data_IF_701893955307
#
_entry.id   IF_701893955307
#
_cell.length_a   1.000
_cell.length_b   1.000
_cell.length_c   1.000
_cell.angle_alpha   90.00
_cell.angle_beta   90.00
_cell.angle_gamma   90.00
#
_symmetry.space_group_name_H-M   'P 1'
#
loop_
_entity.id
_entity.type
_entity.pdbx_description
1 polymer ?
#
# COMPACT_ATOMS: atom_id res chain seq x y z
N UNK A 1 -20.40 -25.30 -22.36
CA UNK A 1 -19.39 -24.18 -22.75
C UNK A 1 -18.43 -24.64 -22.91
N UNK A 2 -18.27 -24.01 -24.52
CA UNK A 2 -17.13 -24.02 -25.00
C UNK A 2 -15.88 -23.22 -24.68
N UNK A 3 -14.52 -23.96 -23.58
CA UNK A 3 -13.94 -23.23 -23.16
C UNK A 3 -12.42 -23.24 -24.21
N UNK A 4 -12.99 -22.20 -24.78
CA UNK A 4 -11.81 -21.25 -25.59
C UNK A 4 -10.23 -21.27 -24.90
N UNK A 5 -9.10 -21.63 -25.57
CA UNK A 5 -7.84 -21.17 -24.77
C UNK A 5 -7.48 -19.80 -25.05
N UNK A 6 -7.18 -18.84 -23.75
CA UNK A 6 -6.87 -17.82 -24.19
C UNK A 6 -5.89 -17.13 -25.06
N UNK A 7 -4.99 -17.71 -25.42
CA UNK A 7 -3.71 -17.62 -26.50
C UNK A 7 -4.66 -17.98 -27.80
N UNK A 8 -5.96 -18.46 -28.00
CA UNK A 8 -6.39 -18.27 -29.05
C UNK A 8 -7.43 -16.95 -29.42
N UNK A 9 -8.33 -16.55 -28.31
CA UNK A 9 -9.15 -15.40 -28.51
C UNK A 9 -8.15 -14.37 -28.86
N UNK A 10 -7.21 -14.14 -28.08
CA UNK A 10 -6.51 -12.91 -28.57
C UNK A 10 -5.33 -12.62 -29.99
N UNK A 11 -5.89 -13.86 -30.73
CA UNK A 11 -4.86 -13.78 -32.23
C UNK A 11 -6.08 -13.56 -32.89
N UNK A 12 -7.26 -13.29 -32.56
CA UNK A 12 -8.65 -13.32 -33.37
C UNK A 12 -9.51 -11.91 -33.22
N UNK A 13 -9.78 -11.52 -31.88
CA UNK A 13 -10.20 -10.65 -31.63
C UNK A 13 -9.35 -9.06 -31.88
N UNK A 14 -9.66 -8.19 -32.76
CA UNK A 14 -9.04 -7.13 -32.58
C UNK A 14 -9.46 -6.30 -31.45
N UNK A 15 -7.94 -5.80 -31.52
CA UNK A 15 -8.00 -5.06 -29.93
C UNK A 15 -9.20 -4.23 -29.49
N UNK A 16 -9.37 -3.50 -29.89
CA UNK A 16 -11.02 -2.83 -28.92
C UNK A 16 -11.67 -3.47 -28.73
N UNK A 17 -12.23 -4.53 -29.25
CA UNK A 17 -13.29 -5.82 -29.23
C UNK A 17 -12.90 -6.65 -28.10
N UNK A 18 -11.17 -6.99 -27.89
CA UNK A 18 -10.81 -7.71 -26.72
C UNK A 18 -10.43 -6.78 -25.55
N UNK A 19 -10.24 -5.57 -25.88
CA UNK A 19 -10.38 -4.48 -24.24
C UNK A 19 -12.11 -4.92 -23.93
N UNK A 20 -13.19 -4.70 -24.59
CA UNK A 20 -14.59 -4.03 -24.75
C UNK A 20 -15.11 -5.68 -24.34
N UNK A 21 -14.69 -6.68 -24.26
CA UNK A 21 -14.76 -8.28 -23.70
C UNK A 21 -13.93 -8.15 -22.80
N UNK A 22 -13.09 -7.70 -22.31
CA UNK A 22 -11.90 -7.53 -20.93
C UNK A 22 -12.71 -7.46 -19.93
N UNK A 23 -13.10 -5.94 -20.30
CA UNK A 23 -14.11 -4.60 -19.34
C UNK A 23 -15.25 -5.85 -19.02
N UNK A 24 -15.86 -6.46 -20.23
CA UNK A 24 -17.26 -6.90 -19.30
C UNK A 24 -17.10 -8.31 -19.04
N UNK A 25 -16.08 -8.93 -19.09
CA UNK A 25 -15.77 -10.16 -18.18
C UNK A 25 -14.79 -10.15 -17.06
N UNK A 26 -14.27 -9.12 -17.00
CA UNK A 26 -12.87 -9.11 -15.77
C UNK A 26 -11.71 -9.30 -16.06
N UNK A 27 -11.54 -9.85 -17.16
CA UNK A 27 -10.48 -10.74 -17.94
C UNK A 27 -8.92 -9.88 -17.81
N UNK A 28 -9.41 -8.40 -17.85
CA UNK A 28 -8.20 -7.27 -17.90
C UNK A 28 -8.71 -6.20 -17.11
N UNK A 29 -9.31 -6.42 -15.64
CA UNK A 29 -9.19 -5.64 -15.01
C UNK A 29 -8.06 -4.78 -14.51
N UNK A 30 -8.46 -2.91 -15.07
CA UNK A 30 -7.22 -2.47 -14.05
C UNK A 30 -7.69 -2.40 -13.02
N UNK A 31 -6.82 -3.44 -12.02
CA UNK A 31 -6.76 -3.29 -10.46
C UNK A 31 -7.02 -2.05 -10.16
N UNK A 32 -7.58 -1.03 -9.53
CA UNK A 32 -7.42 0.53 -9.34
C UNK A 32 -5.85 1.43 -9.47
N UNK A 33 -6.05 2.05 -10.45
CA UNK A 33 -5.21 2.87 -10.52
C UNK A 33 -5.71 3.66 -9.56
N UNK A 34 -4.57 4.65 -9.08
CA UNK A 34 -4.71 5.96 -8.12
C UNK A 34 -4.20 6.62 -9.46
N UNK A 35 -5.38 7.68 -9.91
CA UNK A 35 -5.64 8.44 -10.79
C UNK A 35 -4.71 9.84 -10.08
N UNK A 36 -3.28 9.06 -10.20
CA UNK A 36 -2.22 10.20 -8.99
C UNK A 36 -1.16 10.18 -10.53
N UNK A 37 -0.66 11.57 -10.52
CA UNK A 37 0.37 11.79 -11.32
C UNK A 37 1.82 12.19 -10.52
N UNK A 38 2.15 10.84 -10.44
CA UNK A 38 3.42 11.04 -9.49
C UNK A 38 4.69 11.43 -10.33
N UNK A 39 5.77 12.72 -10.38
CA UNK A 39 6.72 12.97 -10.81
C UNK A 39 8.01 12.39 -9.76
N UNK A 40 7.85 11.86 -8.79
CA UNK A 40 8.57 11.37 -7.79
C UNK A 40 9.68 10.56 -8.19
N UNK A 41 11.07 10.53 -7.42
CA UNK A 41 12.02 9.82 -8.27
C UNK A 41 11.80 8.16 -8.07
N UNK A 42 10.77 8.07 -6.11
CA UNK A 42 10.83 6.81 -5.78
C UNK A 42 9.16 6.70 -5.41
N UNK A 43 8.35 5.49 -5.31
CA UNK A 43 7.19 5.35 -3.93
C UNK A 43 7.57 4.15 -3.47
N UNK A 44 7.33 4.03 -2.11
CA UNK A 44 6.99 3.16 -1.35
C UNK A 44 5.74 2.22 -1.68
N UNK A 45 5.28 1.36 -0.74
CA UNK A 45 4.13 0.58 -0.92
C UNK A 45 3.06 1.46 -0.05
N UNK A 46 1.98 0.93 0.06
CA UNK A 46 0.91 1.50 0.85
C UNK A 46 0.42 1.11 2.47
N UNK A 47 0.81 1.74 2.98
CA UNK A 47 0.70 1.94 4.15
C UNK A 47 -0.86 2.02 4.88
N UNK A 48 -0.89 1.43 6.31
CA UNK A 48 -2.64 2.18 6.58
C UNK A 48 -2.12 3.36 7.84
N UNK A 49 -2.93 4.19 8.02
CA UNK A 49 -2.95 5.33 9.05
C UNK A 49 -4.16 4.98 9.92
N UNK A 50 -3.76 4.82 11.11
CA UNK A 50 -5.04 4.96 12.08
C UNK A 50 -5.19 6.19 13.05
N UNK A 51 -5.89 6.89 13.70
CA UNK A 51 -6.71 8.08 14.11
C UNK A 51 -7.39 7.81 15.44
N UNK A 52 -7.33 8.79 16.51
CA UNK A 52 -8.20 8.68 17.44
C UNK A 52 -7.83 8.01 18.83
N UNK A 53 -7.86 6.62 19.11
CA UNK A 53 -6.82 5.92 19.98
C UNK A 53 -5.99 5.41 19.85
N UNK A 54 -4.91 5.56 18.75
CA UNK A 54 -3.65 5.10 18.13
C UNK A 54 -3.32 6.51 17.54
N UNK A 55 -1.77 6.61 18.20
CA UNK A 55 -0.99 7.50 16.77
C UNK A 55 -0.11 6.56 16.16
N UNK A 56 -0.14 7.03 15.19
CA UNK A 56 0.49 6.50 13.37
C UNK A 56 2.07 7.05 13.30
N UNK A 57 2.69 6.21 12.96
CA UNK A 57 3.60 7.43 12.86
C UNK A 57 4.97 6.57 11.92
N UNK A 58 5.70 7.33 10.85
CA UNK A 58 5.79 6.48 9.84
C UNK A 58 7.51 7.14 9.33
N UNK A 59 7.91 5.75 9.16
CA UNK A 59 10.03 5.70 9.67
C UNK A 59 10.17 5.98 8.11
N UNK A 60 10.57 6.96 7.01
CA UNK A 60 11.17 6.92 5.68
C UNK A 60 12.63 6.95 6.32
N UNK A 61 12.92 5.45 5.12
CA UNK A 61 14.55 5.78 4.59
C UNK A 61 15.21 6.51 3.50
N UNK A 62 15.91 7.24 3.98
CA UNK A 62 16.73 7.90 3.17
C UNK A 62 17.77 7.35 1.99
N UNK A 63 17.49 6.47 1.64
CA UNK A 63 18.26 5.13 0.69
C UNK A 63 18.93 6.10 0.01
N UNK A 64 19.30 7.25 -0.73
CA UNK A 64 20.18 7.99 -1.30
C UNK A 64 21.37 8.16 -0.44
N UNK A 65 21.29 8.97 0.82
CA UNK A 65 22.41 9.41 1.60
C UNK A 65 22.63 7.74 2.40
N UNK A 66 21.99 6.47 2.35
CA UNK A 66 22.60 5.16 2.93
C UNK A 66 23.48 4.96 1.69
N UNK A 67 23.19 4.86 0.36
CA UNK A 67 24.32 4.76 -0.73
C UNK A 67 25.39 4.94 -0.56
N UNK A 68 25.37 6.67 -0.75
CA UNK A 68 26.30 7.48 -0.63
C UNK A 68 27.13 7.42 0.14
N UNK A 69 27.14 6.85 1.14
CA UNK A 69 27.46 7.05 2.82
C UNK A 69 27.45 8.77 2.76
N UNK A 70 26.79 9.69 2.65
CA UNK A 70 27.00 11.41 2.82
C UNK A 70 25.02 11.57 2.79
N UNK A 71 25.42 12.74 3.74
CA UNK A 71 24.26 13.41 4.20
C UNK A 71 23.61 14.15 2.86
N UNK A 72 22.36 13.48 2.15
CA UNK A 72 21.70 14.05 1.22
C UNK A 72 20.22 14.57 1.74
N UNK A 73 20.19 15.26 1.22
CA UNK A 73 18.71 16.04 1.53
C UNK A 73 17.27 15.31 0.78
N UNK A 74 16.72 14.77 1.34
CA UNK A 74 15.52 13.99 1.01
C UNK A 74 14.29 14.47 0.96
N UNK A 75 13.54 14.94 -0.11
CA UNK A 75 12.02 15.33 -0.16
C UNK A 75 11.11 14.44 -0.09
N UNK A 76 10.47 14.17 1.38
CA UNK A 76 9.62 13.22 1.40
C UNK A 76 8.29 13.75 1.26
N UNK A 77 7.51 12.96 0.64
CA UNK A 77 6.00 13.61 0.30
C UNK A 77 5.21 12.26 1.17
N UNK A 78 3.84 12.44 1.93
CA UNK A 78 2.94 11.82 2.57
C UNK A 78 1.95 11.78 1.55
N UNK A 79 1.31 11.07 0.88
CA UNK A 79 -0.11 11.53 -0.02
C UNK A 79 -0.98 10.15 0.84
N UNK A 80 -2.24 10.82 1.71
CA UNK A 80 -2.87 10.36 2.02
C UNK A 80 -4.44 9.98 1.14
N UNK A 81 -5.05 9.24 1.32
CA UNK A 81 -6.22 8.13 0.76
C UNK A 81 -7.03 7.70 1.70
N UNK A 82 -8.72 8.30 1.47
CA UNK A 82 -9.84 8.18 2.50
C UNK A 82 -9.92 6.32 1.93
N UNK A 83 -11.25 6.01 2.59
CA UNK A 83 -11.69 4.43 1.71
C UNK A 83 -11.82 4.34 0.73
N UNK A 84 -12.20 5.14 -0.05
CA UNK A 84 -12.47 5.18 -1.49
C UNK A 84 -11.56 5.62 -2.21
N UNK A 85 -10.59 5.28 -2.19
CA UNK A 85 -9.19 5.95 -2.68
C UNK A 85 -8.87 7.86 -2.99
N UNK A 86 -9.30 8.31 -2.85
CA UNK A 86 -9.47 9.79 -2.63
C UNK A 86 -8.36 10.37 -2.05
N UNK A 87 -7.61 11.29 -2.50
CA UNK A 87 -6.66 11.95 -2.15
C UNK A 87 -7.76 13.09 -0.75
N UNK A 88 -6.87 12.81 0.15
CA UNK A 88 -7.59 13.56 1.67
C UNK A 88 -6.47 14.36 2.17
N UNK A 89 -5.51 14.18 2.25
CA UNK A 89 -4.05 14.94 3.00
C UNK A 89 -2.52 14.62 1.95
N UNK A 90 -2.08 15.85 2.16
CA UNK A 90 -0.40 15.52 1.83
C UNK A 90 0.43 16.50 2.71
N UNK A 91 1.19 15.89 2.96
CA UNK A 91 2.34 16.18 3.92
C UNK A 91 3.63 16.13 2.97
N UNK A 92 4.33 17.38 3.15
CA UNK A 92 5.80 17.37 2.59
C UNK A 92 7.06 17.81 3.74
N UNK A 93 7.98 16.86 3.75
CA UNK A 93 9.00 17.46 4.47
C UNK A 93 10.29 17.16 3.65
N UNK A 94 11.19 17.84 4.25
CA UNK A 94 12.60 18.06 3.37
C UNK A 94 14.01 17.50 4.75
N UNK A 95 14.17 16.72 4.39
CA UNK A 95 15.15 15.75 5.41
C UNK A 95 16.47 15.52 5.01
N UNK A 96 17.68 15.67 5.77
CA UNK A 96 18.88 14.99 5.30
C UNK A 96 19.32 13.51 6.65
N UNK A 97 18.36 13.02 7.14
CA UNK A 97 18.76 12.31 8.43
C UNK A 97 18.42 10.97 7.33
N UNK A 98 19.39 10.27 7.86
CA UNK A 98 19.42 8.58 7.25
C UNK A 98 17.71 8.13 7.41
N UNK A 99 17.31 8.22 8.44
CA UNK A 99 16.18 7.49 8.76
C UNK A 99 15.48 9.05 8.90
N UNK A 100 14.15 9.48 8.85
CA UNK A 100 13.34 10.59 9.18
C UNK A 100 11.83 9.86 9.64
N UNK A 101 11.68 9.91 10.75
CA UNK A 101 10.40 10.09 11.77
C UNK A 101 9.44 11.24 11.05
N UNK A 102 7.94 10.52 10.89
CA UNK A 102 6.82 11.24 10.19
C UNK A 102 5.80 11.41 11.05
N UNK A 103 5.10 12.32 11.48
CA UNK A 103 4.40 11.93 12.54
C UNK A 103 2.85 12.15 11.50
N UNK A 104 1.76 11.12 11.43
CA UNK A 104 0.66 11.70 10.14
C UNK A 104 -0.05 12.82 11.28
N UNK A 105 -0.14 12.76 12.81
CA UNK A 105 -0.53 13.54 13.45
C UNK A 105 -0.64 14.98 12.51
N UNK A 106 0.41 15.07 11.78
CA UNK A 106 0.63 16.60 11.15
C UNK A 106 0.13 17.22 10.30
N UNK A 107 -0.81 16.09 9.53
CA UNK A 107 -1.86 16.01 8.47
C UNK A 107 -3.08 16.41 9.26
N UNK A 108 -3.50 17.63 9.73
CA UNK A 108 -4.39 18.52 10.67
C UNK A 108 -5.40 18.31 10.13
N UNK A 109 -6.15 17.83 9.21
CA UNK A 109 -7.68 18.33 8.33
C UNK A 109 -7.74 17.19 7.31
N UNK A 110 -9.08 17.09 7.33
CA UNK A 110 -9.42 16.17 6.29
C UNK A 110 -9.31 14.44 6.63
N UNK A 111 -8.43 13.72 7.22
CA UNK A 111 -8.51 12.41 7.64
C UNK A 111 -9.22 11.81 8.72
N UNK A 112 -9.96 11.03 7.56
CA UNK A 112 -10.79 9.99 8.83
C UNK A 112 -9.86 9.31 9.54
N UNK A 113 -11.05 8.25 10.28
CA UNK A 113 -10.83 7.98 11.49
C UNK A 113 -9.32 6.54 11.14
N UNK A 114 -9.22 6.17 10.11
CA UNK A 114 -8.45 5.72 9.59
C UNK A 114 -8.39 5.37 7.94
N UNK A 115 -7.45 4.58 6.85
CA UNK A 115 -7.20 5.39 5.59
C UNK A 115 -5.93 4.48 5.51
N UNK A 116 -5.52 5.09 4.27
CA UNK A 116 -4.14 4.75 3.40
C UNK A 116 -3.28 5.80 2.83
N UNK A 117 -1.93 5.36 3.03
CA UNK A 117 -1.13 6.57 2.80
C UNK A 117 -0.21 5.93 1.41
N UNK A 118 0.64 6.59 0.53
CA UNK A 118 1.67 6.42 0.00
C UNK A 118 2.74 6.98 0.85
N UNK A 119 4.17 6.81 0.62
CA UNK A 119 5.44 7.76 0.64
C UNK A 119 5.90 7.61 -0.61
N UNK A 120 6.22 9.14 -0.94
CA UNK A 120 7.13 9.05 -2.34
C UNK A 120 8.58 10.46 -1.83
N UNK A 121 9.51 9.76 -2.80
CA UNK A 121 10.87 10.52 -2.11
C UNK A 121 10.96 11.38 -4.00
N UNK A 122 11.66 12.53 -3.61
CA UNK A 122 12.48 13.38 -4.54
C UNK A 122 13.78 13.39 -4.19
N UNK A 123 15.23 13.49 -4.97
CA UNK A 123 16.00 14.20 -4.40
C UNK A 123 16.46 15.25 -5.74
N UNK A 124 17.12 15.93 -5.10
CA UNK A 124 17.65 17.50 -5.91
C UNK A 124 18.72 16.59 -7.45
N UNK A 125 18.09 17.04 -8.90
CA UNK A 125 19.28 16.49 -9.68
C UNK A 125 20.68 16.34 -9.59
N UNK A 126 21.27 17.28 -8.57
CA UNK A 126 22.92 16.81 -8.45
C UNK A 126 23.31 15.92 -7.52
N UNK A 127 22.59 15.84 -6.88
CA UNK A 127 22.86 14.38 -6.11
C UNK A 127 22.08 12.47 -6.86
N UNK A 128 21.63 13.34 -7.65
CA UNK A 128 21.05 11.81 -8.33
C UNK A 128 22.45 12.16 -9.49
N UNK A 129 22.82 12.89 -9.92
CA UNK A 129 23.86 12.83 -10.63
C UNK A 129 25.23 12.48 -9.93
N UNK A 130 25.65 12.95 -9.20
CA UNK A 130 26.53 12.19 -8.37
C UNK A 130 27.03 10.93 -8.05
N UNK A 131 25.44 10.04 -7.91
CA UNK A 131 25.40 8.81 -7.21
C UNK A 131 25.09 7.69 -8.63
N UNK A 132 25.75 8.33 -9.85
CA UNK A 132 25.76 7.50 -11.17
C UNK A 132 24.25 6.65 -11.18
N UNK A 133 23.21 7.25 -10.26
CA UNK A 133 22.28 6.17 -10.54
C UNK A 133 20.86 6.99 -11.24
N UNK A 134 20.61 6.42 -12.32
CA UNK A 134 19.71 6.80 -13.55
C UNK A 134 18.50 7.18 -12.43
N UNK A 135 17.63 8.00 -12.98
CA UNK A 135 16.30 8.87 -12.42
C UNK A 135 15.52 7.99 -11.49
N UNK A 136 15.34 6.54 -11.18
CA UNK A 136 14.43 5.95 -10.20
C UNK A 136 15.88 5.17 -9.12
N UNK A 137 15.28 5.41 -8.23
CA UNK A 137 16.28 4.54 -6.78
C UNK A 137 15.26 3.64 -6.58
N UNK A 138 14.94 2.62 -6.94
CA UNK A 138 14.06 1.22 -6.47
C UNK A 138 12.78 1.66 -5.28
N UNK A 139 12.59 0.92 -4.64
CA UNK A 139 11.63 0.83 -4.03
C UNK A 139 11.78 0.91 -2.33
N UNK A 140 11.36 2.04 -1.52
CA UNK A 140 12.26 2.09 -0.15
C UNK A 140 11.58 1.15 0.51
N UNK A 141 12.26 0.17 1.78
CA UNK A 141 12.00 -0.11 3.14
C UNK A 141 11.18 1.17 3.59
N UNK A 142 10.43 1.13 4.68
CA UNK A 142 9.54 1.99 5.06
C UNK A 142 8.55 1.32 6.07
N UNK A 143 8.45 1.79 6.87
CA UNK A 143 7.74 1.29 8.37
C UNK A 143 6.68 2.28 8.62
N UNK A 144 5.49 1.37 9.27
CA UNK A 144 4.61 1.77 9.93
C UNK A 144 4.38 1.57 11.12
N UNK A 145 4.56 2.55 12.31
CA UNK A 145 4.19 2.04 14.08
C UNK A 145 3.41 2.60 14.19
N UNK A 146 2.15 1.94 15.14
CA UNK A 146 0.75 2.19 15.99
C UNK A 146 1.31 1.40 17.13
N UNK A 147 0.97 2.84 18.13
CA UNK A 147 0.87 2.87 19.42
C UNK A 147 -0.66 3.17 20.17
N UNK A 148 -1.14 2.58 21.08
CA UNK A 148 -1.96 3.51 21.72
C UNK A 148 -2.14 4.44 22.48
N UNK A 149 -2.24 5.59 22.18
CA UNK A 149 -2.65 6.76 23.33
C UNK A 149 -2.80 7.02 24.22
N UNK A 150 -3.52 5.93 25.01
CA UNK A 150 -3.86 5.61 26.69
C UNK A 150 -2.35 4.98 27.18
N UNK A 151 -1.45 4.58 26.60
CA UNK A 151 -0.69 4.53 27.03
C UNK A 151 0.46 5.36 27.13
N UNK A 152 0.47 6.31 26.32
CA UNK A 152 1.37 7.66 26.55
C UNK A 152 2.29 7.59 25.35
N UNK A 153 3.58 8.28 26.11
CA UNK A 153 4.98 8.20 25.67
C UNK A 153 5.13 6.90 26.12
N UNK A 154 5.08 6.09 26.81
CA UNK A 154 6.00 4.93 27.84
C UNK A 154 5.24 3.86 27.32
N UNK A 155 4.49 3.67 26.25
CA UNK A 155 4.25 2.70 25.03
C UNK A 155 5.06 2.39 24.37
N UNK A 156 5.36 1.09 23.94
CA UNK A 156 6.47 0.52 22.21
C UNK A 156 5.56 0.79 20.97
N UNK A 157 6.01 1.44 19.96
CA UNK A 157 5.26 1.32 18.93
C UNK A 157 5.57 -0.04 18.65
N UNK A 158 4.25 -0.94 18.16
CA UNK A 158 4.28 -2.13 16.56
C UNK A 158 4.23 -1.57 15.42
N UNK A 159 5.39 -2.29 14.97
CA UNK A 159 5.70 -1.69 13.73
C UNK A 159 5.57 -2.67 12.66
N UNK A 160 4.61 -2.58 11.39
CA UNK A 160 4.35 -3.00 10.01
C UNK A 160 5.07 -2.60 8.64
N UNK A 161 5.40 -3.65 8.04
CA UNK A 161 5.58 -3.05 6.75
C UNK A 161 4.36 -3.09 5.82
N UNK A 162 4.54 -1.59 4.85
CA UNK A 162 3.49 -1.87 4.10
C UNK A 162 3.29 -3.05 3.22
N UNK A 163 2.50 -2.82 3.03
CA UNK A 163 1.14 -4.45 2.85
C UNK A 163 0.81 -4.23 1.48
N UNK A 164 1.98 -3.93 0.05
CA UNK A 164 1.26 -4.38 -1.22
C UNK A 164 1.85 -4.81 -1.92
N UNK A 165 1.54 -6.01 -3.17
CA UNK A 165 2.15 -6.36 -4.27
C UNK A 165 2.57 -5.84 -5.43
N UNK A 166 3.40 -4.49 -5.30
CA UNK A 166 3.74 -3.56 -6.32
C UNK A 166 2.72 -2.71 -6.42
N UNK A 167 3.37 -1.15 -6.66
CA UNK A 167 2.63 -0.31 -6.60
C UNK A 167 3.73 -0.22 -8.03
N UNK A 168 3.24 -0.08 -9.40
CA UNK A 168 4.06 0.58 -10.70
C UNK A 168 3.26 1.53 -11.41
N UNK A 169 4.35 2.81 -11.63
CA UNK A 169 3.94 3.56 -12.04
C UNK A 169 4.18 3.53 -13.56
N UNK A 170 3.03 3.80 -14.20
CA UNK A 170 3.51 3.33 -15.78
C UNK A 170 4.06 4.84 -16.57
N UNK A 171 4.62 5.03 -17.64
CA UNK A 171 5.24 5.77 -18.51
C UNK A 171 4.54 6.92 -18.38
N UNK A 172 3.12 7.17 -18.09
CA UNK A 172 2.88 8.33 -18.23
C UNK A 172 2.42 9.10 -16.36
N UNK A 173 3.07 8.27 -15.66
CA UNK A 173 2.94 8.71 -14.17
C UNK A 173 1.95 8.11 -13.55
N UNK A 174 1.23 7.32 -13.84
CA UNK A 174 0.14 6.91 -13.54
C UNK A 174 0.35 5.61 -12.82
N UNK A 175 0.02 5.53 -10.74
CA UNK A 175 0.33 4.33 -10.31
C UNK A 175 -0.63 3.31 -10.29
N UNK A 176 -0.36 2.35 -10.41
CA UNK A 176 -1.49 0.84 -10.71
C UNK A 176 -0.23 0.07 -9.71
N UNK A 177 -1.99 -0.38 -8.92
CA UNK A 177 -2.01 -1.60 -8.23
C UNK A 177 -1.56 -2.86 -8.68
N UNK A 178 -0.81 -3.63 -8.09
CA UNK A 178 -0.07 -4.57 -9.20
C UNK A 178 -0.94 -5.81 -7.90
N UNK A 179 -1.82 -5.39 -6.89
CA UNK A 179 -1.87 -6.98 -5.90
C UNK A 179 -3.17 -7.28 -7.06
N UNK A 180 -3.04 -8.71 -7.31
CA UNK A 180 -4.21 -9.10 -7.99
C UNK A 180 -4.38 -10.26 -7.33
N UNK A 181 -6.03 -10.42 -6.34
CA UNK A 181 -6.41 -11.62 -6.17
C UNK A 181 -7.05 -12.37 -6.83
N UNK A 182 -5.35 -13.26 -7.41
CA UNK A 182 -6.31 -14.67 -8.35
C UNK A 182 -6.46 -15.60 -7.92
N UNK A 183 -6.56 -15.83 -6.33
CA UNK A 183 -6.66 -16.92 -6.10
C UNK A 183 -7.08 -16.67 -4.65
N UNK A 184 -8.36 -17.55 -3.77
CA UNK A 184 -8.30 -17.46 -2.34
C UNK A 184 -6.67 -17.10 -1.72
N UNK A 185 -6.61 -16.35 -0.88
CA UNK A 185 -5.47 -15.73 0.23
C UNK A 185 -6.11 -16.55 1.31
N UNK A 186 -4.90 -17.10 1.77
CA UNK A 186 -5.09 -18.02 3.79
C UNK A 186 -4.08 -17.38 3.98
N UNK A 187 -4.42 -16.39 5.24
CA UNK A 187 -3.56 -16.27 6.21
C UNK A 187 -4.01 -16.81 7.58
N UNK A 188 -2.70 -17.09 7.88
CA UNK A 188 -2.90 -17.77 9.25
C UNK A 188 -1.89 -16.61 10.05
N UNK A 189 -2.75 -15.82 11.48
CA UNK A 189 -1.68 -14.94 12.03
C UNK A 189 -1.18 -15.65 12.92
N UNK A 190 0.01 -15.00 12.91
CA UNK A 190 1.27 -15.72 14.02
C UNK A 190 0.45 -15.67 15.62
N UNK A 191 -0.17 -15.12 15.80
CA UNK A 191 -1.05 -15.40 17.69
C UNK A 191 -2.15 -15.35 17.45
N UNK A 192 -2.62 -16.24 18.37
CA UNK A 192 -3.92 -16.52 18.72
C UNK A 192 -5.00 -15.46 19.19
N UNK A 193 -6.34 -15.68 18.43
CA UNK A 193 -7.31 -14.40 18.75
C UNK A 193 -7.77 -14.80 20.29
N UNK A 194 -7.50 -13.62 21.20
CA UNK A 194 -8.45 -13.64 22.73
C UNK A 194 -9.42 -13.48 22.40
N UNK A 195 -10.43 -13.81 23.18
CA UNK A 195 -11.87 -13.50 23.32
C UNK A 195 -11.93 -11.62 24.16
N UNK A 196 -11.03 -11.45 24.67
CA UNK A 196 -10.90 -9.97 25.61
C UNK A 196 -10.49 -8.99 24.62
N UNK A 197 -10.22 -9.32 23.46
CA UNK A 197 -9.28 -8.25 23.03
C UNK A 197 -10.19 -8.18 21.08
N UNK A 198 -10.13 -6.87 20.93
CA UNK A 198 -10.59 -6.48 19.79
C UNK A 198 -9.89 -6.59 18.71
N UNK A 199 -10.32 -6.97 17.17
CA UNK A 199 -9.29 -6.94 15.83
C UNK A 199 -10.11 -6.53 14.95
N UNK A 200 -9.65 -5.44 14.59
CA UNK A 200 -9.52 -4.47 13.06
C UNK A 200 -8.83 -5.12 11.91
N UNK A 201 -9.70 -5.89 11.17
CA UNK A 201 -9.02 -5.99 9.75
C UNK A 201 -9.38 -5.17 8.85
N UNK A 202 -7.82 -4.45 8.28
CA UNK A 202 -7.80 -3.73 7.30
C UNK A 202 -7.50 -4.35 6.29
N UNK A 203 -8.23 -3.66 4.88
CA UNK A 203 -8.24 -4.20 3.64
C UNK A 203 -7.37 -3.03 2.74
N UNK A 204 -6.28 -2.67 2.63
CA UNK A 204 -5.84 -1.35 2.05
C UNK A 204 -5.69 -1.20 1.12
N UNK A 205 -6.18 -2.59 -0.14
CA UNK A 205 -6.43 -2.63 -1.23
C UNK A 205 -7.97 -2.15 -1.81
N UNK A 206 -8.17 -1.17 -2.50
CA UNK A 206 -9.61 -0.53 -2.66
C UNK A 206 -10.22 -1.97 -4.05
N UNK A 207 -11.43 -2.37 -3.46
CA UNK A 207 -12.18 -3.56 -4.66
C UNK A 207 -12.92 -3.62 -5.43
N UNK A 208 -14.07 -3.42 -6.81
CA UNK A 208 -15.41 -3.13 -6.57
C UNK A 208 -15.77 -4.46 -6.00
N UNK A 209 -15.38 -5.96 -6.17
CA UNK A 209 -15.67 -6.64 -5.46
C UNK A 209 -16.00 -6.78 -4.13
N UNK A 210 -16.93 -7.20 -3.55
CA UNK A 210 -17.54 -7.98 -2.34
C UNK A 210 -16.19 -9.02 -1.93
N UNK A 211 -15.71 -8.45 -0.54
CA UNK A 211 -14.62 -9.33 -0.31
C UNK A 211 -15.38 -10.28 0.98
N UNK A 212 -15.38 -11.49 0.59
CA UNK A 212 -15.77 -12.04 2.02
C UNK A 212 -14.70 -13.04 2.22
N UNK A 213 -14.32 -12.51 3.85
CA UNK A 213 -13.63 -13.37 4.78
C UNK A 213 -13.83 -14.50 5.63
N UNK A 214 -13.62 -15.81 4.80
CA UNK A 214 -13.95 -16.75 5.76
C UNK A 214 -12.97 -17.15 6.41
N UNK A 215 -13.69 -17.38 8.47
CA UNK A 215 -12.81 -18.08 9.23
C UNK A 215 -12.79 -18.91 9.43
N UNK A 216 -11.64 -19.87 10.10
CA UNK A 216 -11.58 -21.72 10.35
C UNK A 216 -11.14 -21.10 11.48
N UNK A 217 -10.99 -21.74 11.98
CA UNK A 217 -10.30 -22.50 13.87
C UNK A 217 -9.67 -23.13 13.22
N UNK A 218 -7.86 -23.37 13.71
CA UNK A 218 -6.83 -24.18 13.63
C UNK A 218 -7.99 -26.22 13.21
N UNK A 219 -8.49 -26.17 13.93
CA UNK A 219 -9.13 -27.44 14.31
C UNK A 219 -10.11 -27.76 13.04
N UNK A 220 -10.83 -26.67 12.13
CA UNK A 220 -11.68 -27.12 11.52
C UNK A 220 -10.66 -26.60 9.85
N UNK A 221 -9.68 -26.35 10.19
CA UNK A 221 -9.09 -25.35 8.43
C UNK A 221 -8.62 -26.71 7.67
N UNK A 222 -8.56 -28.30 7.92
CA UNK A 222 -8.36 -29.19 7.31
C UNK A 222 -10.17 -29.88 6.59
N UNK A 223 -10.91 -29.32 7.53
CA UNK A 223 -12.16 -30.10 6.99
C UNK A 223 -13.00 -29.28 6.32
N UNK A 224 -12.08 -27.88 6.25
CA UNK A 224 -12.60 -26.36 5.58
C UNK A 224 -14.02 -26.44 6.34
N UNK A 225 -14.23 -26.72 7.48
CA UNK A 225 -15.70 -26.03 8.77
C UNK A 225 -15.11 -24.88 8.56
N UNK A 226 -16.08 -23.57 8.29
CA UNK A 226 -16.11 -22.71 8.26
C UNK A 226 -16.94 -22.00 9.64
N UNK A 227 -16.31 -21.63 10.76
CA UNK A 227 -16.32 -20.51 11.80
C UNK A 227 -17.71 -19.42 12.24
N UNK A 228 -17.06 -18.83 10.64
CA UNK A 228 -18.04 -17.36 10.50
C UNK A 228 -17.12 -16.77 9.29
N UNK A 229 -17.85 -15.74 9.00
CA UNK A 229 -17.58 -14.85 7.78
C UNK A 229 -18.07 -13.45 7.23
N UNK A 230 -16.79 -12.71 7.51
CA UNK A 230 -17.92 -11.40 7.09
C UNK A 230 -17.50 -11.22 5.41
N UNK A 231 -18.74 -10.06 5.10
CA UNK A 231 -19.26 -9.71 3.59
C UNK A 231 -18.98 -7.78 3.45
#
# INVERSE_FOLDING_TARGET
MILFNEKTIKKILPNVLYKLYSHLININFRYYSFSYNDTSTCASDLFLYRKGEFQTHFIAENRLSILMDQEITCHHTITCFDRNGKVVGVLNTSKSDIHTHISLSEIDQGLDEYGSFIHTTLYDLDSLKRSALTEKIGQHRSYTGFRSVEYGTDGVFSYVHGNFGGISIDNQGNIKLRATSRKPFCYVPQFSFESKLKYELFFSNPTPKRIRVTLYSHSTYEDNSEIGYLE
#
